data_IF_733868788920
#
_entry.id   IF_733868788920
#
_cell.length_a   1.000
_cell.length_b   1.000
_cell.length_c   1.000
_cell.angle_alpha   90.00
_cell.angle_beta   90.00
_cell.angle_gamma   90.00
#
_symmetry.space_group_name_H-M   'P 1'
#
loop_
_entity.id
_entity.type
_entity.pdbx_description
1 polymer ?
#
# COMPACT_ATOMS: atom_id res chain seq x y z
N UNK A 1 0.90 21.92 -14.21
CA UNK A 1 0.48 21.11 -13.81
C UNK A 1 0.21 19.78 -14.22
N UNK A 2 0.80 19.17 -13.20
CA UNK A 2 0.51 17.63 -13.76
C UNK A 2 -1.12 16.86 -13.96
N UNK A 3 -1.06 16.28 -14.58
CA UNK A 3 -2.66 15.60 -14.66
C UNK A 3 -3.25 15.11 -13.39
N UNK A 4 -4.42 14.99 -12.95
CA UNK A 4 -5.05 14.48 -12.05
C UNK A 4 -4.71 13.02 -11.59
N UNK A 5 -4.66 12.32 -12.47
CA UNK A 5 -3.94 10.53 -12.49
C UNK A 5 -2.64 10.93 -12.18
N UNK A 6 -1.98 11.51 -12.36
CA UNK A 6 -0.26 11.92 -11.94
C UNK A 6 -0.19 12.44 -10.54
N UNK A 7 -1.48 13.74 -10.34
CA UNK A 7 -1.04 13.88 -9.36
C UNK A 7 -1.70 13.16 -7.76
N UNK A 8 -2.66 12.00 -7.93
CA UNK A 8 -3.07 10.69 -7.34
C UNK A 8 -1.84 10.07 -7.34
N UNK A 9 -1.30 9.09 -7.93
CA UNK A 9 -0.13 8.58 -8.12
C UNK A 9 0.75 9.25 -6.98
N UNK A 10 1.08 10.56 -6.88
CA UNK A 10 1.88 11.44 -6.25
C UNK A 10 1.20 11.25 -4.84
N UNK A 11 0.31 11.37 -4.66
CA UNK A 11 -0.23 11.55 -3.39
C UNK A 11 -0.41 10.17 -2.71
N UNK A 12 -0.64 9.07 -3.65
CA UNK A 12 -0.72 7.60 -2.89
C UNK A 12 0.38 6.91 -2.70
N UNK A 13 1.83 7.83 -3.18
CA UNK A 13 3.13 7.54 -3.24
C UNK A 13 3.49 7.75 -1.97
N UNK A 14 3.11 8.89 -1.48
CA UNK A 14 3.58 9.72 -0.55
C UNK A 14 2.57 9.35 1.05
N UNK A 15 1.44 8.86 0.93
CA UNK A 15 0.94 8.49 1.72
C UNK A 15 1.30 6.52 2.34
N UNK A 16 1.63 5.85 1.08
CA UNK A 16 2.19 4.93 1.69
C UNK A 16 3.61 4.52 2.19
N UNK A 17 4.45 5.87 2.03
CA UNK A 17 5.95 6.14 2.22
C UNK A 17 5.63 6.03 3.55
N UNK A 18 4.68 7.16 3.70
CA UNK A 18 4.88 7.84 5.56
C UNK A 18 4.20 6.59 6.41
N UNK A 19 2.90 5.95 5.87
CA UNK A 19 2.67 4.74 6.68
C UNK A 19 3.75 3.64 7.03
N UNK A 20 4.20 3.40 5.84
CA UNK A 20 5.73 2.76 6.11
C UNK A 20 6.43 3.46 7.27
N UNK A 21 6.91 4.68 7.38
CA UNK A 21 7.54 5.21 8.38
C UNK A 21 6.74 5.28 9.55
N UNK A 22 5.48 5.08 10.16
CA UNK A 22 5.06 5.29 11.22
C UNK A 22 5.43 3.73 11.36
N UNK A 23 4.61 2.68 10.78
CA UNK A 23 4.70 1.42 10.80
C UNK A 23 6.35 1.13 11.54
N UNK A 24 7.49 1.47 10.79
CA UNK A 24 8.68 0.86 11.40
C UNK A 24 8.76 1.38 12.81
N UNK A 25 7.79 2.08 13.80
CA UNK A 25 8.01 2.08 15.07
C UNK A 25 7.43 1.13 16.00
N UNK A 26 6.47 0.31 15.25
CA UNK A 26 5.37 -0.45 15.80
C UNK A 26 6.49 -1.97 16.53
N UNK A 27 5.74 -2.26 17.68
CA UNK A 27 5.60 -3.47 17.72
C UNK A 27 5.39 -5.31 17.15
N UNK A 28 6.01 -6.19 16.97
CA UNK A 28 4.85 -7.42 16.15
C UNK A 28 3.70 -7.24 16.20
N UNK A 29 3.18 -7.45 17.58
CA UNK A 29 2.25 -6.77 18.55
C UNK A 29 0.97 -5.94 17.75
N UNK A 30 1.59 -5.01 17.88
CA UNK A 30 0.59 -3.93 17.24
C UNK A 30 0.52 -4.09 15.84
N UNK A 31 1.89 -5.05 15.05
CA UNK A 31 1.17 -4.80 13.45
C UNK A 31 0.55 -5.76 13.10
N UNK A 32 0.45 -7.02 14.36
CA UNK A 32 -0.74 -7.38 14.04
C UNK A 32 -2.11 -7.43 15.35
N UNK A 33 -1.89 -6.34 15.25
CA UNK A 33 -3.51 -5.76 16.27
C UNK A 33 -4.39 -5.75 15.09
N UNK A 34 -5.67 -5.84 15.10
CA UNK A 34 -7.05 -6.15 14.63
C UNK A 34 -7.57 -5.00 15.12
N UNK A 35 -9.06 -4.64 14.04
CA UNK A 35 -9.86 -3.65 14.68
C UNK A 35 -11.50 -4.08 14.14
N UNK A 36 -12.10 -3.66 14.56
CA UNK A 36 -13.68 -3.97 14.16
C UNK A 36 -13.90 -3.39 12.59
N UNK A 37 -14.17 -3.65 11.83
CA UNK A 37 -13.84 -2.93 10.29
C UNK A 37 -12.84 -3.01 9.44
N UNK A 38 -11.64 -3.44 10.16
CA UNK A 38 -10.57 -3.77 9.14
C UNK A 38 -10.10 -4.26 8.25
N UNK A 39 -9.36 -4.38 7.55
CA UNK A 39 -8.80 -5.72 6.69
C UNK A 39 -7.66 -6.28 7.74
N UNK A 40 -7.95 -7.47 8.25
CA UNK A 40 -7.49 -7.84 9.40
C UNK A 40 -6.28 -7.15 10.04
N UNK A 41 -5.68 -7.64 10.34
CA UNK A 41 -4.05 -6.54 11.16
C UNK A 41 -3.48 -5.41 10.05
N UNK A 42 -2.74 -4.87 10.72
CA UNK A 42 -1.65 -3.74 10.13
C UNK A 42 -1.04 -4.63 8.40
N UNK A 43 -0.25 -5.17 9.11
CA UNK A 43 0.34 -6.32 8.25
C UNK A 43 -0.22 -6.69 7.09
N UNK A 44 -1.25 -7.40 7.38
CA UNK A 44 -2.41 -8.00 6.08
C UNK A 44 -2.75 -6.44 5.33
N UNK A 45 -3.17 -5.79 5.96
CA UNK A 45 -3.61 -4.00 5.17
C UNK A 45 -2.31 -3.25 4.15
N UNK A 46 -1.29 -3.50 4.97
CA UNK A 46 0.02 -2.83 4.10
C UNK A 46 0.17 -4.28 2.83
N UNK A 47 -0.28 -5.19 3.03
CA UNK A 47 0.13 -6.26 2.34
C UNK A 47 -0.74 -6.19 1.25
N UNK A 48 -2.14 -5.95 1.03
CA UNK A 48 -2.95 -5.65 0.78
C UNK A 48 -3.70 -4.33 -0.31
N UNK A 49 -2.41 -3.30 0.32
CA UNK A 49 -2.64 -2.16 -0.73
C UNK A 49 -1.20 -2.57 -1.64
N UNK A 50 -0.36 -3.23 -1.24
CA UNK A 50 0.85 -3.23 -2.21
C UNK A 50 0.60 -4.13 -3.57
N UNK A 51 -0.14 -5.27 -2.72
CA UNK A 51 -0.64 -6.45 -3.95
C UNK A 51 -1.44 -5.44 -5.32
N UNK A 52 -2.84 -4.69 -4.46
CA UNK A 52 -3.19 -4.03 -5.17
C UNK A 52 -2.76 -3.12 -6.28
N UNK A 53 -1.62 -1.99 -5.39
CA UNK A 53 -0.71 -1.48 -6.59
C UNK A 53 -0.26 -2.09 -7.76
N UNK A 54 0.01 -3.35 -7.41
CA UNK A 54 1.15 -4.13 -8.69
C UNK A 54 0.11 -4.25 -9.26
N UNK A 55 -0.86 -5.19 -8.83
CA UNK A 55 -1.80 -5.34 -10.01
C UNK A 55 -2.44 -4.85 -10.70
N UNK A 56 -2.68 -3.35 -10.12
CA UNK A 56 -3.54 -2.13 -11.15
C UNK A 56 -1.83 -2.18 -12.48
N UNK A 57 -0.71 -1.72 -11.59
CA UNK A 57 0.25 -1.72 -12.39
C UNK A 57 0.56 -3.05 -13.29
N UNK A 58 0.72 -3.72 -13.04
CA UNK A 58 0.98 -5.08 -14.54
C UNK A 58 -0.33 -4.81 -15.05
N UNK A 59 -1.31 -4.36 -15.08
CA UNK A 59 -2.65 -4.66 -15.77
C UNK A 59 -2.37 -3.12 -16.96
N UNK A 60 -2.14 -2.22 -16.26
CA UNK A 60 -1.88 -1.02 -16.97
C UNK A 60 -0.79 -1.22 -18.17
N UNK A 61 0.18 -2.34 -18.18
CA UNK A 61 1.17 -2.78 -18.88
C UNK A 61 2.83 -2.86 -18.55
N UNK A 62 2.66 -2.13 -17.35
CA UNK A 62 4.00 -2.46 -16.68
C UNK A 62 3.84 -3.92 -16.34
N UNK A 63 5.38 -4.45 -17.13
CA UNK A 63 4.98 -5.96 -16.84
C UNK A 63 6.57 -6.41 -16.39
N UNK A 64 7.25 -5.22 -15.94
CA UNK A 64 8.25 -5.11 -14.92
C UNK A 64 7.40 -5.13 -13.10
N UNK A 65 6.85 -4.98 -13.05
CA UNK A 65 6.01 -5.05 -11.62
C UNK A 65 5.34 -6.63 -11.48
N UNK A 66 5.91 -7.28 -11.37
CA UNK A 66 5.31 -8.62 -11.11
C UNK A 66 4.11 -8.95 -10.22
N UNK A 67 2.82 -9.34 -10.20
CA UNK A 67 1.99 -9.36 -9.24
C UNK A 67 2.61 -9.89 -8.03
N UNK A 68 2.34 -9.12 -7.29
CA UNK A 68 3.07 -9.79 -5.45
C UNK A 68 2.00 -10.20 -4.98
N UNK A 69 1.71 -11.06 -4.49
CA UNK A 69 1.35 -12.25 -4.05
C UNK A 69 1.26 -12.71 -2.48
#
# INVERSE_FOLDING_TARGET
MTDLITDLYRQNEWANLETLRICRGLSDEQLDSTAVGTYGSIRATLQHIVGAETGYAFRLGNTTTARIR
#
